data_IF_815140895952
#
_entry.id   IF_815140895952
#
_cell.length_a   1.000
_cell.length_b   1.000
_cell.length_c   1.000
_cell.angle_alpha   90.00
_cell.angle_beta   90.00
_cell.angle_gamma   90.00
#
_symmetry.space_group_name_H-M   'P 1'
#
loop_
_entity.id
_entity.type
_entity.pdbx_description
1 polymer ?
#
# COMPACT_ATOMS: atom_id res chain seq x y z
N UNK A 1 6.85 3.02 26.54
CA UNK A 1 5.24 3.24 25.82
C UNK A 1 5.45 3.80 24.35
N UNK A 2 6.11 4.83 24.18
CA UNK A 2 6.15 4.96 22.69
C UNK A 2 7.30 4.45 21.65
N UNK A 3 7.98 3.33 22.36
CA UNK A 3 8.45 2.51 21.37
C UNK A 3 7.56 1.25 20.74
N UNK A 4 6.72 0.85 20.93
CA UNK A 4 5.56 0.05 21.08
C UNK A 4 4.78 0.59 20.15
N UNK A 5 4.40 2.02 20.34
CA UNK A 5 3.82 2.78 19.48
C UNK A 5 4.84 3.18 17.70
N UNK A 6 6.09 2.89 18.36
CA UNK A 6 6.94 2.67 16.88
C UNK A 6 6.55 1.98 15.75
N UNK A 7 6.95 0.85 16.63
CA UNK A 7 6.93 -0.73 16.23
C UNK A 7 5.57 -0.38 15.45
N UNK A 8 4.40 -0.65 15.92
CA UNK A 8 3.07 -0.73 15.53
C UNK A 8 2.98 0.27 14.20
N UNK A 9 3.40 1.63 14.13
CA UNK A 9 3.49 2.33 13.18
C UNK A 9 4.47 1.54 11.76
N UNK A 10 5.47 1.10 12.38
CA UNK A 10 6.12 0.44 11.24
C UNK A 10 5.35 -0.85 10.88
N UNK A 11 5.36 -1.74 11.71
CA UNK A 11 4.21 -2.59 11.23
C UNK A 11 3.13 -2.22 10.19
N UNK A 12 2.19 -1.27 10.27
CA UNK A 12 1.59 -0.79 9.53
C UNK A 12 1.93 -0.39 8.38
N UNK A 13 2.71 0.64 8.30
CA UNK A 13 4.11 0.71 7.12
C UNK A 13 4.23 -0.63 6.02
N UNK A 14 4.81 -1.83 6.79
CA UNK A 14 5.00 -2.92 6.15
C UNK A 14 3.73 -3.32 5.42
N UNK A 15 2.34 -3.50 5.99
CA UNK A 15 1.09 -3.87 5.59
C UNK A 15 0.59 -2.71 4.17
N UNK A 16 1.17 -2.17 4.04
CA UNK A 16 0.97 -0.53 3.34
C UNK A 16 -0.49 -0.05 3.49
N UNK A 17 -0.78 -0.10 5.08
CA UNK A 17 -1.62 0.72 5.77
C UNK A 17 -1.21 2.08 6.93
N UNK A 18 -0.23 3.36 5.76
CA UNK A 18 0.12 3.97 6.74
C UNK A 18 -1.31 4.62 7.70
N UNK A 19 -0.56 5.22 8.73
CA UNK A 19 -1.40 6.42 9.46
C UNK A 19 -1.22 7.11 9.44
N UNK A 20 -2.32 8.63 9.41
CA UNK A 20 -2.62 9.70 9.38
C UNK A 20 -2.12 10.78 10.54
N UNK A 21 -1.36 11.86 10.44
CA UNK A 21 -1.19 12.49 11.40
C UNK A 21 -2.36 12.43 12.35
N UNK A 22 -3.57 12.91 11.85
CA UNK A 22 -4.85 13.41 12.48
C UNK A 22 -5.46 11.68 13.08
N UNK A 23 -4.63 10.64 12.91
CA UNK A 23 -5.62 9.42 13.14
C UNK A 23 -4.47 8.68 14.37
N UNK A 24 -3.53 9.20 14.46
CA UNK A 24 -2.40 8.71 15.14
C UNK A 24 -2.63 9.15 17.19
N UNK A 25 -3.07 10.57 17.30
CA UNK A 25 -3.60 10.82 18.21
C UNK A 25 -4.84 9.71 19.04
N UNK A 26 -6.16 10.00 18.09
CA UNK A 26 -6.53 8.99 18.99
C UNK A 26 -6.11 7.44 18.97
N UNK A 27 -5.36 6.84 18.41
CA UNK A 27 -4.89 5.72 18.15
C UNK A 27 -4.11 5.40 19.84
N UNK A 28 -3.05 6.69 19.67
CA UNK A 28 -2.36 6.70 20.93
C UNK A 28 -3.63 6.57 22.34
N UNK A 29 -4.83 7.39 22.62
CA UNK A 29 -5.26 7.52 23.34
C UNK A 29 -6.07 6.06 23.68
N UNK A 30 -6.43 5.30 22.69
CA UNK A 30 -6.98 4.13 22.57
C UNK A 30 -6.16 3.03 23.92
N UNK A 31 -4.53 3.73 23.34
CA UNK A 31 -3.57 2.31 24.01
C UNK A 31 -3.31 2.82 25.57
N UNK A 32 -3.36 4.24 25.83
CA UNK A 32 -2.41 5.15 26.81
C UNK A 32 -3.31 5.10 27.76
N UNK A 33 -5.05 5.37 27.61
CA UNK A 33 -6.46 5.79 27.99
C UNK A 33 -6.05 7.14 28.07
N UNK A 34 -5.51 8.14 27.60
CA UNK A 34 -5.23 9.51 27.75
C UNK A 34 -4.75 10.19 26.48
N UNK A 35 -5.12 11.36 25.90
CA UNK A 35 -5.54 11.58 24.65
C UNK A 35 -3.73 12.77 24.95
N UNK A 36 -2.85 12.35 23.56
CA UNK A 36 -1.77 13.46 23.52
C UNK A 36 -2.22 14.67 23.28
N UNK A 37 -1.10 15.30 24.26
CA UNK A 37 -1.03 16.87 24.13
C UNK A 37 -0.70 17.26 22.38
N UNK A 38 -1.51 18.33 22.31
CA UNK A 38 -1.63 19.21 21.06
C UNK A 38 -0.30 19.29 20.28
N UNK A 39 0.84 19.08 20.49
CA UNK A 39 2.25 19.33 20.13
C UNK A 39 2.93 17.91 20.07
N UNK A 40 2.19 16.65 20.52
CA UNK A 40 3.33 15.41 21.02
C UNK A 40 3.19 14.97 19.74
N UNK A 41 2.41 14.81 18.46
CA UNK A 41 2.60 14.13 17.19
C UNK A 41 4.02 14.51 16.77
N UNK A 42 4.14 16.08 16.75
CA UNK A 42 5.23 16.62 15.88
C UNK A 42 6.56 16.34 16.79
N UNK A 43 6.28 16.23 17.96
CA UNK A 43 7.16 15.75 18.61
C UNK A 43 8.32 14.26 18.87
N UNK A 44 6.82 13.64 18.30
CA UNK A 44 7.60 12.24 18.48
C UNK A 44 7.86 11.77 17.13
N UNK A 45 7.21 12.50 15.84
CA UNK A 45 7.95 12.48 14.43
C UNK A 45 9.17 13.05 14.69
N UNK A 46 9.77 13.93 15.04
CA UNK A 46 10.91 14.68 15.55
C UNK A 46 12.12 13.93 16.30
N UNK A 47 11.73 12.85 17.35
CA UNK A 47 12.25 12.38 18.01
C UNK A 47 12.57 10.95 17.44
N UNK A 48 11.81 10.32 16.68
CA UNK A 48 11.78 9.10 15.96
C UNK A 48 12.16 9.22 14.03
N UNK A 49 12.26 10.66 13.86
CA UNK A 49 12.78 10.63 12.76
C UNK A 49 13.89 9.88 11.58
N UNK A 50 14.76 9.13 12.62
CA UNK A 50 15.59 7.57 12.03
C UNK A 50 14.35 6.39 11.89
N UNK A 51 13.37 6.01 12.55
CA UNK A 51 12.95 4.97 12.23
C UNK A 51 11.43 4.98 11.82
N UNK A 52 11.22 6.22 11.94
CA UNK A 52 9.51 6.66 11.32
C UNK A 52 9.84 7.93 9.79
N UNK A 53 9.53 6.77 8.64
CA UNK A 53 9.25 7.83 7.73
C UNK A 53 7.95 8.33 7.63
N UNK A 54 8.12 9.55 7.65
CA UNK A 54 7.04 11.15 7.47
C UNK A 54 7.10 11.10 6.22
N UNK A 55 6.32 11.12 4.73
CA UNK A 55 6.32 11.40 4.13
C UNK A 55 4.57 11.24 3.27
N UNK A 56 4.34 12.74 2.33
CA UNK A 56 3.29 12.56 1.43
C UNK A 56 3.16 11.22 0.86
N UNK A 57 2.26 10.44 0.73
CA UNK A 57 1.87 9.12 -0.95
C UNK A 57 2.29 10.97 -1.94
N UNK A 58 2.90 10.05 -2.09
CA UNK A 58 3.13 11.02 -4.35
C UNK A 58 1.52 10.07 -4.52
N UNK A 59 1.52 11.52 -5.54
CA UNK A 59 0.86 10.81 -6.49
C UNK A 59 0.89 9.62 -7.31
N UNK A 60 0.16 8.67 -7.45
CA UNK A 60 0.58 7.91 -8.98
C UNK A 60 1.19 8.73 -9.91
N UNK A 61 2.36 8.19 -10.35
CA UNK A 61 2.63 8.20 -11.75
C UNK A 61 1.56 8.82 -12.85
N UNK A 62 1.65 10.61 -13.52
CA UNK A 62 0.29 10.69 -14.09
C UNK A 62 -0.29 9.72 -15.43
N UNK A 63 1.07 8.79 -15.48
CA UNK A 63 0.65 7.91 -17.10
C UNK A 63 0.30 6.69 -16.16
N UNK A 64 0.76 6.37 -15.03
CA UNK A 64 0.33 5.33 -14.19
C UNK A 64 -1.46 5.41 -13.75
N UNK A 65 -1.45 6.22 -13.40
CA UNK A 65 -3.00 6.65 -12.98
C UNK A 65 -3.70 6.83 -13.97
N UNK A 66 -3.75 7.23 -15.25
CA UNK A 66 -4.23 7.45 -16.46
C UNK A 66 -4.81 6.28 -17.31
N UNK A 67 -3.05 5.12 -16.90
CA UNK A 67 -3.72 3.74 -17.58
C UNK A 67 -4.93 3.44 -16.73
N UNK A 68 -5.26 3.73 -15.61
CA UNK A 68 -5.98 2.93 -14.82
C UNK A 68 -7.03 3.59 -15.22
N UNK A 69 -7.95 3.32 -16.41
CA UNK A 69 -9.00 4.18 -16.86
C UNK A 69 -9.87 2.92 -17.29
N UNK A 70 -11.31 2.89 -17.07
CA UNK A 70 -11.77 0.95 -17.17
C UNK A 70 -12.26 1.47 -18.73
N UNK A 71 -12.19 2.00 -19.64
CA UNK A 71 -11.94 1.90 -20.77
C UNK A 71 -10.63 1.31 -21.63
N UNK A 72 -9.54 1.39 -21.39
CA UNK A 72 -8.18 0.45 -21.44
C UNK A 72 -8.00 -0.53 -20.63
N UNK A 73 -8.24 -0.71 -19.91
CA UNK A 73 -8.37 -1.94 -18.65
C UNK A 73 -9.20 -2.65 -19.58
N UNK A 74 -10.50 -2.28 -20.10
CA UNK A 74 -11.52 -3.38 -20.21
C UNK A 74 -11.24 -3.71 -21.89
N UNK A 75 -10.58 -2.73 -22.77
CA UNK A 75 -10.14 -3.12 -23.94
C UNK A 75 -8.66 -3.95 -24.02
N UNK A 76 -8.18 -3.58 -23.12
CA UNK A 76 -6.70 -5.10 -22.65
C UNK A 76 -7.08 -6.10 -22.28
N UNK A 77 -7.93 -6.58 -21.33
CA UNK A 77 -8.62 -7.99 -21.24
C UNK A 77 -9.57 -8.54 -22.16
N UNK A 78 -10.38 -7.81 -23.14
CA UNK A 78 -10.64 -8.43 -24.38
C UNK A 78 -10.31 -8.20 -25.38
N UNK A 79 -8.93 -8.28 -25.50
CA UNK A 79 -7.69 -8.51 -26.88
C UNK A 79 -7.48 -9.57 -26.26
N UNK A 80 -6.94 -9.43 -25.09
CA UNK A 80 -6.06 -10.59 -23.98
C UNK A 80 -6.95 -11.66 -24.62
N UNK A 81 -8.26 -11.41 -23.90
CA UNK A 81 -8.94 -13.30 -24.08
C UNK A 81 -9.27 -13.75 -25.39
N UNK A 82 -9.59 -12.48 -26.68
CA UNK A 82 -9.40 -12.90 -27.86
C UNK A 82 -8.34 -13.82 -27.92
N UNK A 83 -7.22 -13.16 -27.95
CA UNK A 83 -6.09 -13.56 -28.34
C UNK A 83 -5.59 -15.13 -27.61
N UNK A 84 -5.87 -15.45 -26.46
CA UNK A 84 -6.36 -16.89 -25.45
C UNK A 84 -7.04 -17.74 -26.37
N UNK A 85 -8.02 -17.02 -26.89
CA UNK A 85 -9.05 -18.12 -27.49
C UNK A 85 -8.44 -18.17 -29.08
N UNK A 86 -7.96 -17.64 -29.80
CA UNK A 86 -7.44 -17.82 -30.94
C UNK A 86 -6.07 -18.76 -30.79
N UNK A 87 -5.03 -18.47 -29.98
CA UNK A 87 -4.30 -19.60 -29.63
C UNK A 87 -4.76 -20.50 -28.77
N UNK A 88 -5.88 -20.79 -28.19
CA UNK A 88 -6.36 -22.12 -27.37
C UNK A 88 -5.19 -22.25 -26.35
N UNK A 89 -4.83 -21.16 -26.10
CA UNK A 89 -4.23 -20.93 -24.30
C UNK A 89 -5.27 -20.88 -23.01
N UNK A 90 -5.14 -21.89 -22.32
CA UNK A 90 -6.15 -22.40 -21.59
C UNK A 90 -5.70 -21.35 -20.25
N UNK A 91 -6.33 -20.59 -19.49
CA UNK A 91 -6.27 -19.63 -18.35
C UNK A 91 -5.17 -20.35 -17.12
N UNK A 92 -5.29 -21.13 -17.06
CA UNK A 92 -4.04 -22.10 -16.07
C UNK A 92 -2.64 -22.21 -16.18
N UNK A 93 -2.20 -21.63 -17.54
CA UNK A 93 -1.08 -21.40 -18.14
C UNK A 93 -0.23 -20.24 -17.97
N UNK A 94 -1.63 -19.14 -17.60
CA UNK A 94 -0.95 -18.11 -17.28
C UNK A 94 -0.93 -17.67 -15.66
N UNK A 95 -1.93 -18.81 -15.29
CA UNK A 95 -1.71 -18.42 -13.45
C UNK A 95 -0.22 -19.20 -13.10
N UNK A 96 0.31 -20.01 -13.74
CA UNK A 96 1.23 -21.14 -13.73
C UNK A 96 2.06 -21.16 -13.73
N UNK A 97 2.64 -19.64 -14.56
CA UNK A 97 3.80 -18.92 -14.98
C UNK A 97 4.48 -17.78 -13.61
N UNK A 98 3.68 -17.63 -12.70
CA UNK A 98 3.82 -16.30 -11.24
C UNK A 98 4.34 -17.52 -10.63
N UNK A 99 3.85 -18.75 -10.39
CA UNK A 99 4.07 -19.44 -9.21
C UNK A 99 4.94 -20.98 -9.42
N UNK A 100 5.29 -21.47 -10.68
CA UNK A 100 6.31 -22.18 -11.05
C UNK A 100 7.67 -21.88 -11.69
N UNK A 101 6.98 -20.75 -12.62
CA UNK A 101 8.05 -20.33 -13.46
C UNK A 101 8.23 -21.37 -15.03
N UNK A 102 8.84 -20.81 -16.04
CA UNK A 102 9.18 -21.12 -17.34
C UNK A 102 9.85 -22.98 -16.75
N UNK A 103 8.78 -23.73 -16.79
CA UNK A 103 9.89 -24.92 -16.48
C UNK A 103 9.81 -25.58 -17.94
N UNK A 104 11.15 -25.61 -18.53
CA UNK A 104 11.44 -26.18 -19.61
C UNK A 104 11.92 -26.89 -19.36
#
# INVERSE_FOLDING_TARGET
>A
QEEAVVDWVNHLGLLAQPLDCRTIGPFVKDISGVFPGKNWVSRFLELHKKKIQYCRTAALDPKHAQCFNYATVHDYFNKLKALLDEHGIPLENIYNMDEKGCQM
#
